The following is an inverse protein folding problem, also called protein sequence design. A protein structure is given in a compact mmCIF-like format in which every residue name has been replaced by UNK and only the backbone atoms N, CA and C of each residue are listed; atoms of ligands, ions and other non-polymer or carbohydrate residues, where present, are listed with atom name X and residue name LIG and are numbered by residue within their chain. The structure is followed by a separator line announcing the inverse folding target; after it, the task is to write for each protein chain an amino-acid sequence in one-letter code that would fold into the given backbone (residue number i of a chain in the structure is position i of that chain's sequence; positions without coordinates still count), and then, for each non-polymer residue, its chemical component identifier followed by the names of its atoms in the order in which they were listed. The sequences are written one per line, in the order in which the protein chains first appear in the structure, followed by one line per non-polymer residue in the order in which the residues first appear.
data_IF_306075044415
#
_entry.id   IF_306075044415
#
_cell.length_a   1.000
_cell.length_b   1.000
_cell.length_c   1.000
_cell.angle_alpha   90.00
_cell.angle_beta   90.00
_cell.angle_gamma   90.00
#
_symmetry.space_group_name_H-M   'P 1'
#
loop_
_entity.id
_entity.type
_entity.pdbx_description
1 polymer ?
#
# COMPACT_ATOMS: atom_id res chain seq x y z
N UNK A 1 8.37 -34.17 -58.98
CA UNK A 1 9.19 -33.74 -58.21
C UNK A 1 8.17 -32.83 -56.62
N UNK A 2 7.14 -32.30 -57.23
CA UNK A 2 5.96 -31.57 -56.88
C UNK A 2 5.58 -32.65 -55.11
N UNK A 3 4.76 -33.67 -55.17
CA UNK A 3 4.64 -34.41 -54.24
C UNK A 3 5.74 -34.76 -53.58
N UNK A 4 6.87 -34.88 -53.80
CA UNK A 4 7.86 -35.15 -52.41
C UNK A 4 8.08 -33.58 -51.30
N UNK A 5 8.18 -32.89 -52.35
CA UNK A 5 8.60 -31.61 -51.65
C UNK A 5 6.93 -30.96 -50.71
N UNK A 6 6.02 -31.55 -51.63
CA UNK A 6 4.40 -31.18 -50.62
C UNK A 6 4.48 -32.30 -49.38
N UNK A 7 5.27 -33.57 -49.26
CA UNK A 7 4.83 -34.30 -48.19
C UNK A 7 5.78 -33.97 -47.43
N UNK A 8 6.94 -33.73 -47.18
CA UNK A 8 7.86 -32.74 -47.05
C UNK A 8 7.76 -31.61 -46.09
N UNK A 9 7.10 -30.73 -47.11
CA UNK A 9 6.38 -29.80 -46.26
C UNK A 9 5.19 -29.61 -45.01
N UNK A 10 4.59 -30.69 -45.57
CA UNK A 10 3.56 -31.03 -44.68
C UNK A 10 4.01 -32.02 -43.16
N UNK A 11 5.35 -32.58 -43.41
CA UNK A 11 6.09 -33.28 -42.30
C UNK A 11 6.76 -32.74 -41.09
N UNK A 12 7.52 -31.62 -41.89
CA UNK A 12 8.35 -30.62 -41.24
C UNK A 12 7.20 -29.35 -40.50
N UNK A 13 5.81 -29.26 -40.84
CA UNK A 13 4.78 -28.36 -40.22
C UNK A 13 4.44 -29.47 -39.02
N UNK A 14 3.85 -30.64 -39.42
CA UNK A 14 3.45 -31.41 -38.33
C UNK A 14 4.32 -31.60 -37.00
N UNK A 15 5.29 -31.93 -37.08
CA UNK A 15 6.95 -32.02 -36.31
C UNK A 15 7.08 -30.20 -35.69
N UNK A 16 6.37 -29.36 -35.85
CA UNK A 16 6.64 -27.65 -35.72
C UNK A 16 5.43 -27.62 -34.43
N UNK A 17 4.49 -28.13 -35.13
CA UNK A 17 3.08 -28.17 -34.14
C UNK A 17 3.04 -28.90 -33.39
N UNK A 18 3.70 -29.92 -33.48
CA UNK A 18 3.74 -31.54 -32.13
C UNK A 18 5.04 -31.01 -31.39
N UNK A 19 6.26 -29.88 -31.59
CA UNK A 19 6.79 -29.29 -30.71
C UNK A 19 6.24 -28.31 -29.69
N UNK A 20 5.53 -27.38 -30.71
CA UNK A 20 5.05 -26.53 -30.01
C UNK A 20 3.72 -26.99 -29.27
N UNK A 21 3.11 -27.57 -29.51
CA UNK A 21 2.35 -28.51 -28.49
C UNK A 21 3.33 -29.07 -27.12
N UNK A 22 3.64 -29.86 -27.52
CA UNK A 22 4.62 -30.58 -26.38
C UNK A 22 5.13 -29.39 -25.69
N UNK A 23 6.05 -28.66 -26.42
CA UNK A 23 6.58 -27.30 -25.35
C UNK A 23 5.80 -27.01 -24.12
N UNK A 24 4.69 -27.22 -23.75
CA UNK A 24 3.89 -27.23 -22.72
C UNK A 24 3.77 -25.44 -22.79
N UNK A 25 4.22 -24.48 -23.11
CA UNK A 25 4.18 -22.99 -23.11
C UNK A 25 2.75 -22.96 -23.24
N UNK A 26 1.38 -22.87 -22.91
CA UNK A 26 0.62 -22.26 -22.93
C UNK A 26 1.34 -20.66 -22.11
N UNK A 27 0.55 -19.69 -22.75
CA UNK A 27 0.66 -18.29 -22.25
C UNK A 27 0.24 -18.40 -21.03
N UNK A 28 -0.37 -19.03 -20.07
CA UNK A 28 -0.99 -19.42 -18.86
C UNK A 28 -0.58 -19.85 -18.03
N UNK A 29 0.92 -20.07 -17.95
CA UNK A 29 1.43 -20.55 -16.77
C UNK A 29 2.83 -19.52 -16.08
N UNK A 30 2.27 -18.36 -15.86
CA UNK A 30 3.18 -17.18 -15.43
C UNK A 30 2.24 -17.22 -13.85
N UNK A 31 1.30 -17.82 -13.78
CA UNK A 31 0.45 -18.24 -12.34
C UNK A 31 1.08 -19.32 -11.78
N UNK A 32 1.84 -20.02 -11.77
CA UNK A 32 2.22 -21.19 -11.51
C UNK A 32 3.42 -20.48 -9.82
N UNK A 33 2.70 -20.43 -8.61
CA UNK A 33 3.43 -20.54 -7.80
C UNK A 33 4.46 -19.37 -7.20
N UNK A 34 3.86 -18.80 -6.42
CA UNK A 34 4.82 -17.76 -5.69
C UNK A 34 4.14 -17.41 -4.20
N UNK A 35 4.08 -18.32 -3.39
CA UNK A 35 3.76 -18.33 -1.81
C UNK A 35 4.31 -16.85 -1.35
N UNK A 36 3.49 -16.47 -0.37
CA UNK A 36 4.18 -14.62 0.26
C UNK A 36 5.76 -15.26 0.78
N UNK A 37 5.97 -14.22 0.03
CA UNK A 37 7.80 -14.22 0.30
C UNK A 37 8.46 -12.84 0.47
N UNK A 38 9.01 -13.42 1.89
CA UNK A 38 9.79 -12.68 2.63
C UNK A 38 10.75 -11.55 1.80
N UNK A 39 10.59 -10.64 1.95
CA UNK A 39 12.02 -9.27 0.82
C UNK A 39 12.83 -9.15 2.24
N UNK A 40 12.17 -8.39 3.42
CA UNK A 40 12.82 -7.56 4.22
C UNK A 40 12.62 -8.14 5.53
N UNK A 41 13.65 -8.47 6.82
CA UNK A 41 12.98 -8.00 8.11
C UNK A 41 14.11 -7.04 9.10
N UNK A 42 13.01 -6.29 9.76
CA UNK A 42 13.63 -5.15 10.60
C UNK A 42 13.26 -5.39 11.86
N UNK A 43 14.60 -5.02 12.76
CA UNK A 43 14.14 -5.50 14.29
C UNK A 43 14.19 -3.91 14.75
N UNK A 44 12.97 -3.04 15.36
CA UNK A 44 13.47 -2.09 16.26
C UNK A 44 13.89 -1.80 17.00
N UNK A 45 14.89 -1.34 16.86
CA UNK A 45 16.00 -1.19 18.50
C UNK A 45 15.28 -0.69 19.73
N UNK A 46 16.01 -1.06 20.75
CA UNK A 46 15.28 -0.47 22.07
C UNK A 46 13.80 -0.96 22.39
N UNK A 47 13.52 -2.30 21.60
CA UNK A 47 12.09 -2.61 22.08
C UNK A 47 12.03 -3.52 23.58
N UNK A 48 11.62 -3.99 24.28
CA UNK A 48 11.33 -4.70 25.10
C UNK A 48 10.25 -5.30 25.79
N UNK A 49 8.87 -4.82 25.14
CA UNK A 49 7.48 -4.89 25.18
C UNK A 49 7.09 -4.34 24.11
N UNK A 50 6.39 -5.33 23.43
CA UNK A 50 5.50 -5.64 21.70
C UNK A 50 4.12 -5.90 22.00
N UNK A 51 2.81 -5.78 21.65
CA UNK A 51 1.72 -6.17 21.85
C UNK A 51 1.13 -5.98 19.87
N UNK A 52 1.02 -7.30 19.65
CA UNK A 52 0.51 -7.18 18.10
C UNK A 52 -1.14 -7.90 18.32
N UNK A 53 -1.91 -7.07 17.49
CA UNK A 53 -3.60 -7.11 17.42
C UNK A 53 -3.73 -9.08 16.25
N UNK A 54 -3.01 -9.19 15.80
CA UNK A 54 -3.26 -10.05 15.18
C UNK A 54 -2.08 -11.51 14.99
N UNK A 55 -1.18 -10.91 15.17
CA UNK A 55 0.43 -11.59 15.27
C UNK A 55 0.85 -11.66 13.64
N UNK A 56 1.19 -12.18 13.40
CA UNK A 56 2.09 -12.62 12.09
C UNK A 56 1.33 -13.12 10.72
N UNK A 57 -0.12 -12.38 10.98
CA UNK A 57 -0.95 -12.72 10.06
C UNK A 57 -1.28 -11.26 8.60
N UNK A 58 -0.12 -11.47 8.12
CA UNK A 58 -0.82 -10.80 7.10
C UNK A 58 -2.01 -10.65 5.92
N UNK A 59 -3.03 -11.62 6.69
CA UNK A 59 -4.52 -11.70 5.81
C UNK A 59 -5.51 -10.81 7.17
N UNK A 60 -5.35 -9.98 8.05
CA UNK A 60 -5.88 -9.04 8.91
C UNK A 60 -5.36 -8.02 8.47
N UNK A 61 -5.82 -6.78 9.37
CA UNK A 61 -5.60 -5.79 9.21
C UNK A 61 -4.95 -5.55 10.88
N UNK A 62 -3.04 -5.34 10.92
CA UNK A 62 -3.09 -5.81 12.15
C UNK A 62 -2.05 -3.75 12.52
N UNK A 63 -2.21 -4.27 13.64
CA UNK A 63 -1.14 -2.98 14.88
C UNK A 63 -0.31 -3.76 16.06
N UNK A 64 0.88 -3.20 15.40
CA UNK A 64 1.65 -3.36 16.86
C UNK A 64 1.64 -2.10 18.05
N UNK A 65 1.79 -2.09 19.09
CA UNK A 65 2.36 -1.54 19.52
C UNK A 65 3.18 -1.62 20.42
N UNK A 66 3.94 -0.76 21.25
CA UNK A 66 5.81 -1.53 21.16
C UNK A 66 5.97 -0.46 22.12
N UNK A 67 7.01 -0.55 23.54
CA UNK A 67 7.97 -0.17 24.79
C UNK A 67 9.05 -0.11 24.74
N UNK A 68 9.42 0.68 25.50
CA UNK A 68 10.74 0.37 25.84
C UNK A 68 11.21 0.79 27.31
N UNK A 69 11.45 -0.19 28.06
CA UNK A 69 11.80 0.50 29.75
C UNK A 69 13.06 0.63 29.91
N UNK A 70 13.75 0.48 28.63
CA UNK A 70 15.31 1.34 28.58
C UNK A 70 15.17 2.75 28.28
N UNK A 71 14.36 3.24 27.71
CA UNK A 71 14.00 4.29 27.51
C UNK A 71 13.15 5.18 28.39
N UNK A 72 12.08 4.71 29.01
CA UNK A 72 11.87 5.32 30.39
C UNK A 72 12.51 5.45 31.16
N UNK A 73 13.63 4.31 31.58
CA UNK A 73 14.62 5.05 32.95
C UNK A 73 15.62 5.81 32.58
N UNK A 74 16.42 6.14 31.24
CA UNK A 74 16.88 6.77 30.45
C UNK A 74 16.24 8.42 30.72
N UNK A 75 15.43 8.53 30.45
CA UNK A 75 13.78 9.48 30.86
C UNK A 75 14.14 10.19 32.24
N UNK A 76 13.17 9.38 32.99
CA UNK A 76 13.23 9.12 34.41
C UNK A 76 15.05 10.09 34.74
N UNK A 77 15.66 9.42 34.44
CA UNK A 77 16.98 10.22 34.78
C UNK A 77 17.25 11.40 34.04
N UNK A 78 17.11 11.51 33.24
CA UNK A 78 17.36 13.18 32.49
C UNK A 78 16.58 13.99 33.34
N UNK A 79 15.18 13.88 33.78
CA UNK A 79 14.33 14.41 34.70
C UNK A 79 14.76 14.63 35.98
N UNK A 80 15.67 13.65 36.34
CA UNK A 80 16.23 13.88 37.90
C UNK A 80 17.35 14.80 37.82
N UNK A 81 17.93 14.86 36.62
CA UNK A 81 19.50 15.60 36.42
C UNK A 81 18.86 17.15 35.66
N UNK A 82 17.96 17.19 34.88
CA UNK A 82 17.84 18.52 34.40
C UNK A 82 16.52 19.28 34.71
N UNK A 83 15.60 18.34 35.97
CA UNK A 83 13.95 19.02 35.32
C UNK A 83 12.73 18.78 35.08
N UNK A 84 13.52 18.39 33.28
CA UNK A 84 12.90 18.73 32.11
C UNK A 84 12.30 17.19 32.26
N UNK A 85 10.80 17.09 31.29
CA UNK A 85 10.51 15.71 30.78
C UNK A 85 10.79 15.84 29.37
N UNK A 86 11.43 14.88 29.33
CA UNK A 86 12.13 14.76 28.06
C UNK A 86 11.56 13.50 27.34
N UNK A 87 10.37 13.42 26.64
CA UNK A 87 9.90 12.25 25.84
C UNK A 87 11.09 11.80 25.28
N UNK A 88 11.65 10.28 25.27
CA UNK A 88 12.40 9.97 24.61
C UNK A 88 11.08 8.64 24.07
N UNK A 89 10.73 9.15 23.09
CA UNK A 89 10.16 7.60 22.45
C UNK A 89 9.92 6.29 23.34
N UNK A 90 8.73 7.37 24.12
CA UNK A 90 8.57 6.12 25.60
C UNK A 90 7.93 4.52 24.67
N UNK A 91 6.75 5.14 23.93
CA UNK A 91 5.83 4.30 23.29
C UNK A 91 5.58 4.45 22.16
N UNK A 92 5.43 3.17 21.04
CA UNK A 92 5.08 3.38 19.73
C UNK A 92 3.95 2.54 19.13
N UNK A 93 3.43 2.97 18.07
CA UNK A 93 2.47 2.14 17.59
C UNK A 93 2.96 2.24 15.69
N UNK A 94 3.06 1.24 15.34
CA UNK A 94 2.64 0.87 13.71
C UNK A 94 1.14 -0.32 13.16
N UNK A 95 0.80 0.59 12.46
CA UNK A 95 0.17 -0.76 11.48
C UNK A 95 0.91 -1.14 10.20
N UNK A 96 0.34 -2.25 9.51
CA UNK A 96 0.33 -2.73 8.85
C UNK A 96 0.14 -1.89 7.64
N UNK A 97 0.64 -2.26 6.85
CA UNK A 97 0.69 -0.66 5.45
C UNK A 97 0.93 -1.42 3.99
N UNK A 98 0.10 -1.04 2.63
CA UNK A 98 0.72 -1.79 1.75
C UNK A 98 2.17 -0.83 1.09
N UNK A 99 3.17 -0.51 0.62
CA UNK A 99 4.33 0.22 0.33
C UNK A 99 4.14 -0.06 -1.36
N UNK A 100 4.81 1.00 -1.98
CA UNK A 100 4.25 1.09 -3.17
C UNK A 100 5.75 1.31 -4.14
N UNK A 101 6.72 0.04 -3.44
CA UNK A 101 7.86 0.21 -4.13
C UNK A 101 7.84 -0.79 -5.58
N UNK A 102 7.99 -1.10 -6.55
CA UNK A 102 9.06 0.10 -7.29
C UNK A 102 8.22 -0.43 -8.91
N UNK A 103 8.21 0.53 -9.79
CA UNK A 103 8.68 0.61 -11.53
C UNK A 103 9.21 -0.44 -12.09
N UNK A 104 10.62 -1.14 -11.17
CA UNK A 104 11.53 -1.94 -11.54
C UNK A 104 11.57 -3.31 -11.51
N UNK A 105 9.97 -4.00 -10.67
CA UNK A 105 10.09 -5.26 -10.45
C UNK A 105 9.07 -6.03 -11.42
N UNK A 106 8.58 -5.59 -12.48
CA UNK A 106 7.59 -5.76 -13.46
C UNK A 106 6.74 -6.81 -13.15
N UNK A 107 5.65 -7.31 -11.34
CA UNK A 107 5.25 -7.55 -11.07
C UNK A 107 3.80 -6.65 -10.95
N UNK A 108 3.24 -5.88 -11.80
CA UNK A 108 2.56 -4.55 -11.60
C UNK A 108 1.10 -4.98 -10.54
N UNK A 109 0.77 -5.93 -10.59
CA UNK A 109 -0.09 -6.44 -9.42
C UNK A 109 0.05 -6.94 -7.81
N UNK A 110 1.11 -7.82 -7.86
CA UNK A 110 1.40 -8.06 -6.42
C UNK A 110 1.76 -6.90 -5.16
N UNK A 111 0.58 -6.87 -4.37
CA UNK A 111 1.17 -6.28 -3.89
C UNK A 111 2.23 -6.23 -2.27
N UNK A 112 2.97 -5.23 -2.19
CA UNK A 112 4.28 -5.66 -1.23
C UNK A 112 3.23 -5.06 0.38
N UNK A 113 3.11 -5.79 1.28
CA UNK A 113 2.63 -5.60 2.52
C UNK A 113 3.96 -5.35 3.55
N UNK A 114 4.01 -4.27 4.27
CA UNK A 114 4.87 -3.83 5.19
C UNK A 114 4.24 -4.42 6.41
N UNK A 115 4.28 -5.77 7.14
CA UNK A 115 3.62 -6.40 7.94
C UNK A 115 4.58 -6.12 9.01
N UNK A 116 3.63 -5.30 10.04
CA UNK A 116 4.36 -5.15 11.96
C UNK A 116 4.27 -6.14 12.69
N UNK A 117 4.94 -6.87 13.21
CA UNK A 117 5.02 -7.95 14.19
C UNK A 117 5.47 -8.13 15.72
N UNK A 118 5.41 -8.91 16.43
CA UNK A 118 5.84 -9.20 17.68
C UNK A 118 6.52 -10.69 17.57
N UNK A 119 8.24 -10.16 18.01
CA UNK A 119 8.89 -11.86 18.26
C UNK A 119 9.65 -11.38 19.35
N UNK A 120 9.26 -12.61 20.15
CA UNK A 120 9.93 -12.31 22.06
C UNK A 120 10.35 -11.03 22.27
N UNK A 121 8.93 -10.35 22.38
CA UNK A 121 8.60 -9.10 23.08
C UNK A 121 9.75 -7.62 22.43
N UNK A 122 9.98 -8.46 21.19
CA UNK A 122 10.67 -7.21 20.31
C UNK A 122 9.59 -6.69 19.20
N UNK A 123 9.36 -5.55 18.77
CA UNK A 123 8.79 -4.95 17.35
C UNK A 123 9.80 -5.44 16.45
N UNK A 124 9.16 -5.98 15.03
CA UNK A 124 9.57 -6.26 14.15
C UNK A 124 8.85 -5.76 12.84
N UNK A 125 9.56 -5.67 11.38
CA UNK A 125 8.83 -5.37 10.39
C UNK A 125 8.87 -6.22 9.74
N UNK A 126 8.42 -6.98 8.79
CA UNK A 126 8.78 -7.88 7.31
C UNK A 126 8.28 -7.29 6.35
N UNK A 127 8.93 -7.37 5.14
CA UNK A 127 8.30 -6.84 3.55
C UNK A 127 7.75 -7.64 3.01
N UNK A 128 7.20 -8.49 2.90
CA UNK A 128 6.52 -9.27 2.27
C UNK A 128 5.61 -9.21 1.36
N UNK A 129 5.81 -10.37 -0.16
CA UNK A 129 4.76 -10.33 -0.76
C UNK A 129 3.41 -10.78 -0.56
N UNK A 130 2.40 -10.36 -1.47
CA UNK A 130 0.96 -10.82 -1.39
C UNK A 130 1.16 -12.55 -1.32
N UNK A 131 1.67 -12.81 -2.04
CA UNK A 131 1.65 -13.70 -3.28
C UNK A 131 0.41 -13.75 -4.05
N UNK A 132 0.39 -15.53 -5.18
CA UNK A 132 -0.40 -14.93 -5.92
C UNK A 132 -1.98 -14.55 -5.79
N UNK A 133 -2.46 -14.23 -6.81
CA UNK A 133 -3.89 -13.71 -7.05
C UNK A 133 -4.26 -13.14 -4.85
N UNK A 134 -3.37 -12.37 -5.06
CA UNK A 134 -3.60 -11.51 -3.99
C UNK A 134 -2.76 -10.33 -3.85
N UNK A 135 -4.00 -8.94 -3.84
CA UNK A 135 -3.37 -7.78 -3.85
C UNK A 135 -3.65 -7.32 -2.47
N UNK A 136 -2.18 -6.01 -1.73
CA UNK A 136 -2.47 -5.76 -0.89
C UNK A 136 -3.26 -4.10 -0.44
N UNK A 137 -4.00 -4.31 -0.01
CA UNK A 137 -5.23 -3.44 0.37
C UNK A 137 -5.36 -2.95 2.02
N UNK A 138 -5.63 -2.25 2.37
CA UNK A 138 -6.02 -1.43 3.76
C UNK A 138 -4.98 -1.93 4.74
N UNK A 139 -3.73 -2.34 4.49
CA UNK A 139 -2.94 -2.96 5.36
C UNK A 139 -2.86 -4.71 5.43
N UNK A 140 -3.16 -5.09 4.62
CA UNK A 140 -3.39 -6.54 4.73
C UNK A 140 -3.78 -7.19 2.74
N UNK A 141 -3.21 -8.37 2.63
CA UNK A 141 -3.44 -8.91 1.48
C UNK A 141 -4.94 -9.82 1.25
N UNK A 142 -5.50 -9.00 0.16
CA UNK A 142 -6.80 -9.54 0.00
C UNK A 142 -6.87 -10.28 -1.17
N UNK A 143 -7.85 -10.87 -1.56
CA UNK A 143 -7.99 -12.04 -3.07
C UNK A 143 -8.54 -10.63 -4.20
N UNK A 144 -7.32 -10.79 -5.16
CA UNK A 144 -7.29 -10.37 -6.05
C UNK A 144 -7.16 -10.92 -7.73
N UNK A 145 -6.95 -10.13 -8.48
CA UNK A 145 -6.85 -10.99 -9.86
C UNK A 145 -6.68 -9.67 -10.70
N UNK A 146 -6.55 -10.33 -12.19
CA UNK A 146 -6.25 -9.22 -13.47
C UNK A 146 -6.67 -7.76 -13.68
N UNK A 147 -8.04 -7.93 -13.08
CA UNK A 147 -9.20 -7.08 -13.28
C UNK A 147 -9.17 -6.08 -11.58
N UNK A 148 -8.42 -6.57 -10.71
CA UNK A 148 -8.47 -5.44 -9.44
C UNK A 148 -7.97 -4.42 -9.68
N UNK A 149 -8.88 -2.96 -9.90
CA UNK A 149 -8.37 -2.22 -9.80
C UNK A 149 -7.47 -1.60 -8.88
N UNK A 150 -6.34 -1.17 -9.88
CA UNK A 150 -4.96 -0.38 -8.63
C UNK A 150 -5.41 1.14 -7.94
N UNK A 151 -6.43 1.37 -8.07
CA UNK A 151 -7.03 2.63 -7.39
C UNK A 151 -8.38 3.03 -7.43
N UNK A 152 -8.86 3.08 -5.72
CA UNK A 152 -10.15 2.67 -5.24
C UNK A 152 -10.27 4.15 -5.29
N UNK A 153 -11.51 4.66 -5.56
CA UNK A 153 -11.86 6.12 -5.18
C UNK A 153 -13.49 6.24 -4.46
N UNK A 154 -13.27 6.50 -3.40
CA UNK A 154 -14.90 6.41 -2.33
C UNK A 154 -15.62 7.14 -2.76
N UNK A 155 -15.27 8.43 -3.46
CA UNK A 155 -16.62 8.91 -3.69
C UNK A 155 -16.95 8.90 -5.31
N UNK A 156 -16.08 8.17 -5.75
CA UNK A 156 -16.01 7.69 -7.54
C UNK A 156 -15.94 9.00 -8.67
N UNK A 157 -15.11 10.36 -8.10
CA UNK A 157 -14.56 11.21 -9.07
C UNK A 157 -13.76 12.01 -8.59
N UNK A 158 -14.22 12.78 -9.00
CA UNK A 158 -14.15 14.35 -8.42
C UNK A 158 -15.03 15.33 -8.01
N UNK A 159 -16.03 14.60 -6.93
CA UNK A 159 -16.97 15.65 -6.44
C UNK A 159 -16.49 16.37 -5.13
N UNK A 160 -16.68 17.38 -5.39
CA UNK A 160 -15.81 18.30 -4.26
C UNK A 160 -16.56 18.53 -3.14
N UNK A 161 -17.88 18.21 -3.05
CA UNK A 161 -18.81 18.25 -2.30
C UNK A 161 -18.77 17.17 -1.17
N UNK A 162 -18.65 15.99 -1.55
CA UNK A 162 -18.12 14.90 -0.88
C UNK A 162 -16.59 14.50 -0.45
N UNK A 163 -16.34 14.09 0.64
CA UNK A 163 -15.03 14.36 1.17
C UNK A 163 -14.51 12.30 0.59
N UNK A 164 -13.97 12.53 -0.15
CA UNK A 164 -13.47 11.00 -0.68
C UNK A 164 -11.77 10.79 -0.32
N UNK A 165 -12.01 9.47 -0.70
CA UNK A 165 -10.47 8.93 -0.36
C UNK A 165 -9.86 7.77 -1.30
N UNK A 166 -8.78 8.25 -1.64
CA UNK A 166 -8.48 7.36 -2.81
C UNK A 166 -7.26 6.13 -2.20
N UNK A 167 -7.75 4.80 -2.24
CA UNK A 167 -6.52 3.71 -1.80
C UNK A 167 -6.02 3.68 -3.67
N UNK A 168 -4.77 3.66 -3.56
CA UNK A 168 -4.09 3.42 -3.82
C UNK A 168 -2.74 2.49 -4.13
N UNK A 169 -2.74 1.05 -3.79
CA UNK A 169 -2.41 0.03 -3.44
C UNK A 169 -1.83 0.08 -1.73
N UNK A 170 -2.98 0.26 -1.51
CA UNK A 170 -2.93 0.32 0.46
C UNK A 170 -2.50 1.59 1.21
N UNK A 171 -2.19 2.41 0.09
CA UNK A 171 -2.03 4.09 0.61
C UNK A 171 -3.43 4.72 0.41
N UNK A 172 -3.60 5.42 1.22
CA UNK A 172 -5.31 6.17 1.08
C UNK A 172 -4.32 7.24 1.44
N UNK A 173 -5.00 8.80 0.19
CA UNK A 173 -4.84 9.51 -0.52
C UNK A 173 -6.35 10.07 0.10
N UNK A 174 -6.35 10.68 1.28
CA UNK A 174 -7.85 11.59 1.42
C UNK A 174 -7.97 12.87 1.17
N UNK A 175 -8.96 13.42 0.62
CA UNK A 175 -9.03 14.75 0.64
C UNK A 175 -8.39 15.77 1.42
N UNK A 176 -7.94 17.04 1.30
CA UNK A 176 -7.70 17.49 1.58
C UNK A 176 -8.17 19.21 2.06
N UNK A 177 -8.74 20.13 2.47
CA UNK A 177 -8.80 21.76 2.45
C UNK A 177 -7.41 22.34 2.24
N UNK A 178 -7.52 23.17 1.22
CA UNK A 178 -5.97 24.27 1.36
C UNK A 178 -7.23 25.27 0.87
N UNK A 179 -5.50 26.18 1.84
CA UNK A 179 -5.70 27.84 2.13
C UNK A 179 -4.51 28.43 0.90
N UNK A 180 -5.11 29.45 0.03
CA UNK A 180 -4.52 28.73 -1.21
C UNK A 180 -3.86 27.72 -1.72
N UNK A 181 -2.18 27.52 -1.76
CA UNK A 181 -1.31 26.20 -1.85
C UNK A 181 -0.72 25.65 -1.02
N UNK A 182 -1.58 25.98 0.50
CA UNK A 182 -0.98 25.46 1.74
C UNK A 182 -1.98 24.64 2.34
N UNK A 183 -2.05 23.60 3.01
CA UNK A 183 -2.49 22.64 3.75
C UNK A 183 -3.37 23.35 4.73
N UNK A 184 -4.94 23.84 4.64
CA UNK A 184 -5.43 24.16 5.88
C UNK A 184 -5.56 23.56 7.13
N UNK A 185 -5.13 24.86 7.87
CA UNK A 185 -4.67 24.59 9.52
C UNK A 185 -6.24 23.66 9.91
N UNK A 186 -6.17 22.35 10.26
CA UNK A 186 -6.63 21.94 11.62
C UNK A 186 -8.12 21.56 10.14
N UNK A 187 -7.17 21.76 8.54
CA UNK A 187 -8.31 20.94 7.50
C UNK A 187 -10.03 21.94 7.19
N UNK A 188 -9.52 22.93 7.77
CA UNK A 188 -10.71 24.22 7.96
C UNK A 188 -10.16 25.55 7.10
N UNK A 189 -11.20 25.85 6.10
CA UNK A 189 -10.51 27.03 5.46
C UNK A 189 -11.86 27.89 5.14
N UNK A 190 -12.24 28.80 5.97
CA UNK A 190 -13.33 29.57 6.11
C UNK A 190 -13.56 31.44 5.17
N UNK A 191 -12.34 31.03 4.43
CA UNK A 191 -11.90 32.08 3.25
C UNK A 191 -12.80 32.18 1.50
N UNK A 192 -13.97 32.83 1.02
CA UNK A 192 -14.47 32.59 0.13
C UNK A 192 -13.23 33.34 -1.01
N UNK A 193 -13.04 32.94 -2.03
CA UNK A 193 -12.03 32.92 -2.82
C UNK A 193 -10.46 32.42 -2.81
N UNK A 194 -10.07 32.10 -1.77
CA UNK A 194 -9.26 31.64 -1.17
C UNK A 194 -9.14 29.30 -0.45
N UNK A 195 -10.26 29.19 -0.47
CA UNK A 195 -10.44 28.15 0.07
C UNK A 195 -10.82 27.27 -1.24
N UNK A 196 -9.97 26.05 -1.20
CA UNK A 196 -9.45 24.79 -1.83
C UNK A 196 -10.02 23.48 -1.33
N UNK A 197 -10.55 22.69 -1.92
CA UNK A 197 -10.43 21.00 -1.85
C UNK A 197 -9.37 20.63 -2.76
N UNK A 198 -8.19 20.08 -2.33
CA UNK A 198 -7.05 19.01 -2.99
C UNK A 198 -7.72 17.51 -3.33
N UNK A 199 -8.86 17.60 -4.05
CA UNK A 199 -9.60 16.14 -4.64
C UNK A 199 -8.64 15.14 -4.83
N UNK A 200 -8.69 14.02 -4.56
CA UNK A 200 -7.83 12.81 -4.92
C UNK A 200 -8.54 12.27 -5.65
N UNK A 201 -8.80 11.68 -6.99
CA UNK A 201 -9.38 10.51 -7.74
C UNK A 201 -8.51 9.97 -8.13
N UNK A 202 -9.00 8.98 -9.00
CA UNK A 202 -8.40 7.40 -9.43
C UNK A 202 -8.57 7.48 -11.61
N UNK A 203 -8.13 8.16 -12.09
CA UNK A 203 -7.35 7.63 -13.62
C UNK A 203 -7.18 7.01 -14.36
N UNK A 204 -7.39 6.05 -14.89
CA UNK A 204 -6.59 4.84 -15.08
C UNK A 204 -5.86 4.29 -14.39
N UNK A 205 -6.60 3.88 -13.25
CA UNK A 205 -5.71 3.18 -12.41
C UNK A 205 -4.45 4.05 -11.15
N UNK A 206 -4.25 5.17 -11.95
CA UNK A 206 -3.51 5.76 -11.33
C UNK A 206 -4.14 6.82 -10.69
N UNK A 207 -3.81 7.29 -9.22
CA UNK A 207 -4.26 8.13 -8.46
C UNK A 207 -3.28 9.57 -8.90
N UNK A 208 -4.86 10.15 -9.34
CA UNK A 208 -4.53 11.61 -9.67
C UNK A 208 -4.89 12.54 -8.47
N UNK A 209 -4.61 13.94 -8.54
CA UNK A 209 -5.41 14.82 -8.00
C UNK A 209 -5.70 16.58 -9.02
N UNK A 210 -6.79 16.97 -8.21
CA UNK A 210 -7.46 18.74 -8.32
C UNK A 210 -7.30 19.18 -8.04
N UNK A 211 -7.20 20.38 -8.20
CA UNK A 211 -7.38 21.60 -6.88
C UNK A 211 -8.83 22.53 -6.67
N UNK A 212 -9.58 21.35 -6.74
CA UNK A 212 -11.03 22.96 -6.75
C UNK A 212 -11.31 23.66 -5.34
N UNK A 213 -11.50 24.83 -6.19
CA UNK A 213 -12.42 25.95 -5.62
C UNK A 213 -13.91 26.28 -5.06
N UNK A 214 -13.55 26.44 -3.45
CA UNK A 214 -14.54 26.00 -2.97
C UNK A 214 -15.76 26.81 -2.81
N UNK A 215 -17.06 27.29 -2.85
CA UNK A 215 -18.00 28.29 -3.34
C UNK A 215 -17.89 29.33 -1.82
N UNK A 216 -17.59 28.60 -0.82
CA UNK A 216 -17.77 29.42 1.01
C UNK A 216 -16.46 28.74 1.69
N UNK A 217 -16.64 27.67 2.08
CA UNK A 217 -15.77 27.05 3.07
C UNK A 217 -15.25 25.63 2.60
N UNK A 218 -14.65 24.84 3.24
CA UNK A 218 -13.92 23.71 2.85
C UNK A 218 -13.59 23.38 4.53
N UNK A 219 -14.37 22.43 4.68
CA UNK A 219 -14.35 21.58 6.35
C UNK A 219 -13.77 20.12 5.85
N UNK A 220 -12.79 19.12 6.62
CA UNK A 220 -12.28 17.68 6.61
C UNK A 220 -12.58 17.25 4.97
N UNK A 221 -11.76 18.01 4.03
CA UNK A 221 -11.79 17.46 2.91
C UNK A 221 -12.70 17.56 1.49
N UNK A 222 -13.63 18.40 2.08
CA UNK A 222 -14.98 18.66 1.02
C UNK A 222 -15.26 20.21 1.63
N UNK A 223 -16.00 21.05 0.48
CA UNK A 223 -16.49 21.90 -0.12
C UNK A 223 -18.07 22.44 1.00
N UNK A 224 -18.15 23.48 1.24
CA UNK A 224 -19.33 23.65 2.16
C UNK A 224 -20.09 24.52 1.46
N UNK A 225 -21.37 24.24 1.30
CA UNK A 225 -22.51 24.70 0.42
C UNK A 225 -22.66 26.32 1.28
#
# INVERSE_FOLDING_TARGET
MKKKALLLALTIFVVIVIVYIASGTTPQEYFETQNPEIREVNTKWFTDSCYDSDGDDIYTDGKITYGSSFLEKVSEKIHDFTGSNIALGRDGGSGDYCFNYIEDVGYSNVGILREGYCEDGRAKNKLITCGEGRVCRYGKCIKGDKDTPKCIDSDGGKDPFFAGEVDRNGIDFNDTCLRGSAIAWKGICEEVGNCFVREYFCEKDQREYEKIACPSSCKEGRCLR
#
